data_IF_380290578266
#
_entry.id   IF_380290578266
#
_cell.length_a   1.000
_cell.length_b   1.000
_cell.length_c   1.000
_cell.angle_alpha   90.00
_cell.angle_beta   90.00
_cell.angle_gamma   90.00
#
_symmetry.space_group_name_H-M   'P 1'
#
loop_
_entity.id
_entity.type
_entity.pdbx_description
1 polymer ?
#
# COMPACT_ATOMS: atom_id res chain seq x y z
N UNK A 1 -7.25 18.23 -13.23
CA UNK A 1 -7.04 17.12 -13.13
C UNK A 1 -7.65 16.08 -11.64
N UNK A 2 -8.44 15.15 -12.17
CA UNK A 2 -8.59 14.46 -11.09
C UNK A 2 -7.97 14.03 -9.84
N UNK A 3 -8.01 14.29 -8.68
CA UNK A 3 -6.92 13.87 -7.77
C UNK A 3 -7.53 12.34 -7.17
N UNK A 4 -6.41 11.61 -8.01
CA UNK A 4 -6.65 9.83 -7.58
C UNK A 4 -6.38 9.89 -6.24
N UNK A 5 -5.48 10.20 -5.34
CA UNK A 5 -5.50 10.28 -3.85
C UNK A 5 -6.89 9.70 -2.83
N UNK A 6 -8.08 10.09 -3.93
CA UNK A 6 -9.56 9.29 -2.78
C UNK A 6 -10.22 8.88 -3.75
N UNK A 7 -9.99 8.22 -4.89
CA UNK A 7 -10.22 7.17 -5.90
C UNK A 7 -10.62 5.80 -5.33
N UNK A 8 -10.97 5.05 -5.66
CA UNK A 8 -11.38 3.57 -5.41
C UNK A 8 -10.30 2.84 -5.58
N UNK A 9 -9.74 2.99 -6.84
CA UNK A 9 -8.55 2.62 -6.76
C UNK A 9 -7.59 2.50 -5.51
N UNK A 10 -7.08 3.72 -5.13
CA UNK A 10 -6.38 4.23 -4.43
C UNK A 10 -6.97 3.63 -2.85
N UNK A 11 -8.23 3.39 -2.80
CA UNK A 11 -8.74 2.75 -1.44
C UNK A 11 -8.55 1.56 -1.35
N UNK A 12 -8.53 0.43 -2.56
CA UNK A 12 -8.33 -0.76 -2.92
C UNK A 12 -6.78 -0.78 -2.56
N UNK A 13 -5.94 -0.28 -3.07
CA UNK A 13 -4.74 -0.39 -2.90
C UNK A 13 -4.40 -0.52 -1.28
N UNK A 14 -4.71 0.16 -0.92
CA UNK A 14 -4.32 0.78 0.69
C UNK A 14 -4.74 -0.87 1.72
N UNK A 15 -6.22 -0.76 1.25
CA UNK A 15 -6.63 -1.56 2.27
C UNK A 15 -6.17 -2.96 1.66
N UNK A 16 -5.89 -3.32 0.76
CA UNK A 16 -4.69 -4.54 0.30
C UNK A 16 -3.85 -4.77 1.57
N UNK A 17 -2.58 -3.49 1.03
CA UNK A 17 -1.66 -3.81 1.53
C UNK A 17 -1.72 -3.40 3.41
N UNK A 18 -2.88 -3.07 4.19
CA UNK A 18 -3.23 -3.18 5.07
C UNK A 18 -3.75 -4.54 5.40
N UNK A 19 -4.27 -5.19 4.73
CA UNK A 19 -4.92 -6.45 5.01
C UNK A 19 -3.33 -7.88 5.31
N UNK A 20 -2.39 -7.51 4.26
CA UNK A 20 -1.12 -8.09 3.73
C UNK A 20 -0.27 -8.25 5.10
N UNK A 21 -0.38 -7.05 5.27
CA UNK A 21 0.71 -6.49 6.55
C UNK A 21 0.30 -6.79 7.95
N UNK A 22 -0.98 -6.79 8.56
CA UNK A 22 -1.54 -7.38 9.33
C UNK A 22 -1.73 -8.87 9.36
N UNK A 23 -2.08 -9.48 8.31
CA UNK A 23 -1.77 -10.96 7.93
C UNK A 23 -0.54 -11.69 8.62
N UNK A 24 0.73 -10.58 7.36
CA UNK A 24 2.15 -11.06 8.05
C UNK A 24 2.17 -10.82 9.65
N UNK A 25 1.44 -10.49 10.38
CA UNK A 25 1.83 -9.57 11.94
C UNK A 25 3.30 -8.96 11.97
N UNK A 26 2.86 -8.10 10.90
CA UNK A 26 3.94 -7.01 10.74
C UNK A 26 3.38 -5.47 11.35
N UNK A 27 3.37 -4.79 12.56
CA UNK A 27 3.14 -3.47 13.24
C UNK A 27 3.74 -1.63 11.88
N UNK A 28 3.17 -1.17 11.49
CA UNK A 28 3.83 -0.23 10.69
C UNK A 28 4.94 0.13 10.66
N UNK A 29 5.56 0.24 11.84
CA UNK A 29 6.85 0.62 12.51
C UNK A 29 8.03 -0.65 11.79
N UNK A 30 7.82 -1.85 11.86
CA UNK A 30 8.18 -2.71 11.18
C UNK A 30 8.59 -2.73 10.15
N UNK A 31 7.53 -2.55 8.86
CA UNK A 31 7.63 -2.49 7.82
C UNK A 31 8.57 -0.91 7.39
N UNK A 32 7.97 0.26 8.17
CA UNK A 32 8.87 1.11 8.43
C UNK A 32 10.64 0.85 8.56
N UNK A 33 10.95 -0.14 9.53
CA UNK A 33 11.94 -0.10 9.42
C UNK A 33 13.03 -1.41 8.41
N UNK A 34 11.74 -2.03 8.13
CA UNK A 34 12.33 -2.46 6.77
C UNK A 34 12.78 -2.49 5.80
N UNK A 35 11.82 -1.33 4.76
CA UNK A 35 11.99 -0.39 4.11
C UNK A 35 13.19 0.64 4.53
N UNK A 36 14.00 1.38 5.68
CA UNK A 36 15.05 2.00 5.49
C UNK A 36 14.34 3.56 6.02
N UNK A 37 12.87 3.79 6.16
CA UNK A 37 12.06 4.63 6.36
C UNK A 37 11.51 4.83 7.68
N UNK A 38 10.65 6.56 7.73
CA UNK A 38 10.33 6.80 8.93
C UNK A 38 9.03 6.15 8.67
N UNK A 39 8.54 5.52 10.17
CA UNK A 39 7.28 5.08 10.45
C UNK A 39 6.16 6.17 9.86
N UNK A 40 6.15 7.33 9.71
CA UNK A 40 5.62 8.16 8.89
C UNK A 40 4.92 8.00 7.62
N UNK A 41 5.66 7.33 6.79
CA UNK A 41 5.44 6.88 5.40
C UNK A 41 4.38 5.98 5.53
N UNK A 42 4.61 4.73 6.12
CA UNK A 42 3.87 3.81 6.41
C UNK A 42 2.80 4.36 6.70
N UNK A 43 2.03 5.17 7.96
CA UNK A 43 1.11 5.62 8.28
C UNK A 43 0.75 6.52 7.73
N UNK A 44 1.08 7.52 6.67
CA UNK A 44 0.48 8.39 5.27
C UNK A 44 0.21 7.42 4.19
N UNK A 45 0.71 6.57 3.97
CA UNK A 45 0.54 5.81 2.70
C UNK A 45 -0.74 5.09 3.27
N UNK A 46 -0.74 4.55 4.50
CA UNK A 46 -2.08 3.45 5.04
C UNK A 46 -3.24 4.65 5.23
N UNK A 47 -3.45 5.84 5.89
CA UNK A 47 -4.46 6.83 5.55
C UNK A 47 -4.92 7.34 4.36
N UNK A 48 -4.26 6.81 3.36
CA UNK A 48 -4.70 6.96 2.08
C UNK A 48 -4.27 8.75 1.70
N UNK A 49 -3.18 9.22 2.41
CA UNK A 49 -3.39 10.54 1.99
C UNK A 49 -1.65 10.53 1.00
N UNK A 50 -1.29 9.56 0.81
CA UNK A 50 0.14 9.69 0.21
C UNK A 50 0.18 8.64 -0.82
N UNK A 51 0.50 8.80 -2.03
CA UNK A 51 0.33 8.24 -3.70
C UNK A 51 1.48 7.24 -3.57
N UNK A 52 1.60 5.25 -3.83
CA UNK A 52 2.77 4.74 -3.82
C UNK A 52 3.17 4.21 -5.22
N UNK A 53 3.89 5.05 -5.29
CA UNK A 53 4.58 4.95 -7.27
C UNK A 53 5.05 3.00 -7.31
N UNK A 54 4.87 2.36 -8.05
CA UNK A 54 5.41 0.90 -8.85
C UNK A 54 6.45 0.18 -8.07
N UNK A 55 7.67 1.09 -7.78
CA UNK A 55 8.79 0.47 -7.37
C UNK A 55 8.70 0.55 -5.65
N UNK A 56 7.78 1.67 -5.15
CA UNK A 56 7.49 1.38 -3.89
C UNK A 56 6.54 0.52 -3.07
N UNK A 57 5.73 0.18 -4.61
CA UNK A 57 5.07 -0.89 -4.09
C UNK A 57 5.86 -1.87 -3.97
N UNK A 58 6.45 -2.58 -5.40
CA UNK A 58 7.07 -3.80 -5.64
C UNK A 58 8.09 -3.92 -4.21
N UNK A 59 8.95 -2.83 -2.98
CA UNK A 59 9.46 -2.86 -2.06
C UNK A 59 8.45 -3.16 -1.18
N UNK A 60 7.22 -2.75 -1.24
CA UNK A 60 6.61 -3.26 0.24
C UNK A 60 6.02 -4.05 0.31
N UNK A 61 6.35 -5.24 -1.26
CA UNK A 61 5.54 -7.04 -1.44
C UNK A 61 6.53 -7.17 -0.66
N UNK A 62 7.80 -6.76 -1.01
CA UNK A 62 9.23 -7.91 -0.32
C UNK A 62 9.20 -7.58 0.70
N UNK A 63 9.26 -6.29 1.51
CA UNK A 63 9.24 -6.64 2.85
C UNK A 63 8.02 -7.09 3.72
N UNK A 64 6.96 -7.53 3.09
CA UNK A 64 5.45 -7.54 4.06
C UNK A 64 5.40 -8.91 3.74
N UNK A 65 5.99 -9.32 2.27
CA UNK A 65 5.28 -11.05 2.19
C UNK A 65 4.02 -11.19 1.12
N UNK A 66 3.90 -10.33 -0.04
CA UNK A 66 3.17 -10.40 -0.82
C UNK A 66 2.79 -10.47 -1.78
N UNK A 67 2.18 -11.22 -3.11
CA UNK A 67 2.40 -11.11 -4.50
C UNK A 67 2.16 -9.75 -4.97
N UNK A 68 3.36 -8.59 -5.75
CA UNK A 68 2.65 -7.36 -6.33
C UNK A 68 1.22 -7.77 -7.42
N UNK A 69 1.13 -8.85 -8.03
CA UNK A 69 0.17 -8.74 -9.17
C UNK A 69 -0.65 -8.62 -8.32
N UNK A 70 -1.26 -9.44 -7.20
CA UNK A 70 -2.32 -9.60 -6.53
C UNK A 70 -2.74 -8.66 -6.02
N UNK A 71 -2.07 -7.38 -5.44
CA UNK A 71 -2.30 -6.08 -5.48
C UNK A 71 -2.73 -5.19 -6.60
N UNK A 72 -2.31 -5.69 -7.74
CA UNK A 72 -2.94 -4.98 -9.20
C UNK A 72 -3.87 -5.58 -9.50
N UNK A 73 -4.32 -6.90 -8.95
CA UNK A 73 -5.11 -7.59 -9.47
C UNK A 73 -6.67 -6.86 -8.82
N UNK A 74 -6.54 -6.68 -7.54
CA UNK A 74 -7.71 -6.06 -6.61
C UNK A 74 -7.66 -4.33 -6.63
N UNK A 75 -6.98 -3.82 -7.60
CA UNK A 75 -7.23 -2.53 -8.10
C UNK A 75 -7.48 -2.54 -9.56
N UNK A 76 -7.44 -3.20 -10.32
CA UNK A 76 -8.14 -3.37 -11.50
C UNK A 76 -9.77 -3.99 -11.33
N UNK A 77 -10.03 -3.97 -10.24
CA UNK A 77 -11.53 -5.05 -9.82
C UNK A 77 -12.07 -3.54 -9.10
N UNK A 78 -11.26 -2.52 -8.84
CA UNK A 78 -12.15 -1.48 -8.27
C UNK A 78 -12.46 -0.63 -9.34
N UNK A 79 -13.78 0.21 -9.10
CA UNK A 79 -14.41 0.93 -10.37
C UNK A 79 -12.97 1.65 -10.73
N UNK A 80 -13.56 2.78 -12.04
CA UNK A 80 -12.50 3.73 -12.62
C UNK A 80 -13.58 4.83 -11.51
N UNK A 81 -12.08 5.94 -11.29
CA UNK A 81 -12.80 7.02 -10.70
C UNK A 81 -12.87 8.07 -11.82
#
# INVERSE_FOLDING_TARGET
MSTTIRSPRQKALVAFIVEKRKAAGLTQADVAKRLKRYQSFVATLESGQRRVDVIELMDLADVIGFDVREAIQRILSAKRA
#
